data_IF_276143022241
#
_entry.id   IF_276143022241
#
_cell.length_a   1.000
_cell.length_b   1.000
_cell.length_c   1.000
_cell.angle_alpha   90.00
_cell.angle_beta   90.00
_cell.angle_gamma   90.00
#
_symmetry.space_group_name_H-M   'P 1'
#
loop_
_entity.id
_entity.type
_entity.pdbx_description
1 polymer ?
#
# COMPACT_ATOMS: atom_id res chain seq x y z
N UNK A 1 -23.20 -7.24 2.81
CA UNK A 1 -23.02 -7.89 4.11
C UNK A 1 -22.35 -8.90 4.61
N UNK A 2 -21.58 -9.07 5.98
CA UNK A 2 -20.96 -10.24 6.03
C UNK A 2 -21.34 -11.32 5.95
N UNK A 3 -21.23 -12.56 5.45
CA UNK A 3 -21.23 -13.94 5.73
C UNK A 3 -20.40 -14.48 6.94
N UNK A 4 -21.15 -14.58 8.43
CA UNK A 4 -19.89 -14.99 9.40
C UNK A 4 -18.85 -15.63 9.14
N UNK A 5 -19.60 -16.72 8.63
CA UNK A 5 -18.40 -18.10 8.31
C UNK A 5 -17.08 -16.94 7.06
N UNK A 6 -17.07 -16.31 6.46
CA UNK A 6 -16.05 -16.22 5.73
C UNK A 6 -15.37 -15.48 6.46
N UNK A 7 -15.69 -14.51 7.16
CA UNK A 7 -15.03 -13.66 8.25
C UNK A 7 -14.42 -14.37 9.61
N UNK A 8 -14.59 -15.30 9.61
CA UNK A 8 -14.36 -16.48 10.95
C UNK A 8 -12.63 -16.96 10.41
N UNK A 9 -12.88 -17.61 8.97
CA UNK A 9 -11.56 -17.77 8.35
C UNK A 9 -10.44 -17.00 8.34
N UNK A 10 -10.99 -15.81 7.87
CA UNK A 10 -9.64 -14.89 7.79
C UNK A 10 -9.22 -14.62 9.11
N UNK A 11 -10.05 -13.89 9.96
CA UNK A 11 -9.44 -13.94 11.65
C UNK A 11 -8.96 -15.16 12.25
N UNK A 12 -9.08 -16.57 11.57
CA UNK A 12 -8.18 -17.28 11.88
C UNK A 12 -6.99 -17.29 11.36
N UNK A 13 -6.34 -17.11 9.97
CA UNK A 13 -5.76 -17.25 9.28
C UNK A 13 -4.67 -15.79 10.11
N UNK A 14 -5.03 -15.07 10.29
CA UNK A 14 -4.62 -13.66 11.13
C UNK A 14 -4.28 -13.85 12.11
N UNK A 15 -4.66 -15.06 12.95
CA UNK A 15 -4.35 -14.68 14.75
C UNK A 15 -2.97 -15.92 14.73
N UNK A 16 -2.49 -16.48 13.40
CA UNK A 16 -1.37 -16.80 13.35
C UNK A 16 0.18 -15.72 13.48
N UNK A 17 -0.13 -14.36 13.41
CA UNK A 17 0.71 -13.57 13.04
C UNK A 17 0.93 -12.84 14.94
N UNK A 18 2.28 -12.66 15.23
CA UNK A 18 2.09 -12.46 16.53
C UNK A 18 2.55 -11.00 17.04
N UNK A 19 2.50 -10.30 15.98
CA UNK A 19 2.32 -8.63 16.56
C UNK A 19 0.82 -8.04 16.03
N UNK A 20 -0.01 -8.88 15.18
CA UNK A 20 -1.32 -8.56 14.91
C UNK A 20 -2.15 -8.16 16.48
N UNK A 21 -2.62 -7.13 17.17
CA UNK A 21 -3.36 -7.01 18.05
C UNK A 21 -4.05 -6.92 17.70
N UNK A 22 -4.85 -5.86 16.80
CA UNK A 22 -6.41 -5.85 16.06
C UNK A 22 -6.34 -5.55 14.87
N UNK A 23 -7.41 -6.00 13.95
CA UNK A 23 -8.20 -5.81 12.68
C UNK A 23 -9.16 -4.93 12.55
N UNK A 24 -8.94 -4.24 11.80
CA UNK A 24 -10.46 -3.89 11.23
C UNK A 24 -10.59 -3.90 9.13
N UNK A 25 -11.46 -4.40 9.41
CA UNK A 25 -11.85 -4.36 8.09
C UNK A 25 -13.27 -3.23 7.29
N UNK A 26 -12.79 -2.38 6.48
CA UNK A 26 -13.70 -1.08 5.93
C UNK A 26 -13.83 -1.53 4.52
N UNK A 27 -15.22 -0.99 3.98
CA UNK A 27 -15.37 -0.84 2.66
C UNK A 27 -16.01 0.10 2.57
N UNK A 28 -15.07 0.63 1.38
CA UNK A 28 -15.84 2.28 0.83
C UNK A 28 -15.79 1.81 -0.66
N UNK A 29 -17.12 1.98 -1.00
CA UNK A 29 -18.43 2.24 -2.37
C UNK A 29 -18.01 3.61 -2.50
N UNK A 30 -16.97 3.22 -3.73
CA UNK A 30 -17.00 5.29 -4.43
C UNK A 30 -17.78 5.27 -6.35
N UNK A 31 -18.20 6.17 -6.69
CA UNK A 31 -18.83 6.19 -7.42
C UNK A 31 -17.65 7.35 -8.65
N UNK A 32 -17.37 6.39 -9.53
CA UNK A 32 -16.49 7.21 -10.28
C UNK A 32 -15.14 6.72 -10.41
N UNK A 33 -14.09 7.05 -10.60
CA UNK A 33 -12.29 6.89 -10.42
C UNK A 33 -12.10 6.81 -8.93
N UNK A 34 -11.83 5.39 -8.89
CA UNK A 34 -10.95 4.86 -7.55
C UNK A 34 -10.06 5.82 -6.82
N UNK A 35 -9.21 5.97 -7.75
CA UNK A 35 -7.97 7.01 -7.23
C UNK A 35 -8.54 8.23 -6.90
N UNK A 36 -9.68 8.93 -7.17
CA UNK A 36 -9.85 10.07 -6.83
C UNK A 36 -10.73 10.33 -5.38
N UNK A 37 -11.00 8.81 -4.79
CA UNK A 37 -11.15 8.28 -3.34
C UNK A 37 -10.24 8.24 -2.67
N UNK A 38 -8.73 8.17 -3.12
CA UNK A 38 -7.70 7.80 -2.18
C UNK A 38 -7.54 8.67 -1.25
N UNK A 39 -7.62 10.41 -1.19
CA UNK A 39 -6.92 11.08 -0.45
C UNK A 39 -8.21 11.89 0.42
N UNK A 40 -9.56 10.92 0.09
CA UNK A 40 -10.89 11.09 1.07
C UNK A 40 -10.49 10.12 2.21
N UNK A 41 -10.00 8.99 1.93
CA UNK A 41 -9.59 7.65 2.89
C UNK A 41 -8.50 7.62 3.82
N UNK A 42 -7.21 8.71 3.25
CA UNK A 42 -6.16 7.95 3.20
C UNK A 42 -5.63 9.16 4.99
N UNK A 43 -5.02 8.50 5.50
CA UNK A 43 -4.94 9.19 7.14
C UNK A 43 -3.63 9.39 6.93
N UNK A 44 -3.10 10.62 6.53
CA UNK A 44 -1.48 10.62 6.27
C UNK A 44 -0.91 11.02 7.86
N UNK A 45 -1.82 10.31 9.03
CA UNK A 45 -0.81 10.04 10.58
C UNK A 45 -0.89 8.66 10.48
N UNK A 46 -0.70 7.68 9.82
CA UNK A 46 -0.62 6.53 9.79
C UNK A 46 0.20 5.59 8.61
N UNK A 47 1.12 5.02 9.01
CA UNK A 47 1.87 3.91 8.14
C UNK A 47 1.10 3.31 6.94
N UNK A 48 0.84 3.76 6.03
CA UNK A 48 -0.58 2.98 4.70
C UNK A 48 0.79 1.81 3.63
N UNK A 49 0.02 1.32 3.21
CA UNK A 49 0.58 -0.01 2.38
C UNK A 49 -0.67 0.38 1.67
N UNK A 50 -0.36 0.98 0.52
CA UNK A 50 -1.47 0.96 -0.63
C UNK A 50 -1.54 0.13 -1.54
N UNK A 51 -2.00 -0.83 -1.94
CA UNK A 51 -2.14 -1.92 -2.96
C UNK A 51 -2.80 -1.58 -4.12
N UNK A 52 -2.09 -2.11 -5.19
CA UNK A 52 -2.98 -2.10 -6.72
C UNK A 52 -2.92 -3.55 -7.24
N UNK A 53 -4.11 -4.26 -7.05
CA UNK A 53 -4.16 -5.18 -7.07
C UNK A 53 -3.84 -5.63 -8.58
N UNK A 54 -3.34 -7.04 -9.03
CA UNK A 54 -3.11 -6.58 -10.71
C UNK A 54 -4.65 -7.46 -11.24
N UNK A 55 -4.42 -6.19 -12.16
CA UNK A 55 -5.83 -6.09 -13.01
C UNK A 55 -5.95 -7.52 -13.87
N UNK A 56 -5.94 -8.50 -14.26
CA UNK A 56 -6.19 -9.06 -15.63
C UNK A 56 -7.12 -8.80 -16.26
N UNK A 57 -7.96 -7.52 -17.25
CA UNK A 57 -8.71 -7.30 -17.64
C UNK A 57 -8.59 -6.25 -18.33
N UNK A 58 -9.94 -5.91 -19.17
CA UNK A 58 -10.03 -4.69 -19.79
C UNK A 58 -9.92 -3.73 -19.75
N UNK A 59 -9.95 -3.11 -17.95
CA UNK A 59 -10.22 -2.00 -17.09
C UNK A 59 -8.98 -1.92 -16.66
N UNK A 60 -7.89 -2.83 -17.00
CA UNK A 60 -6.37 -2.62 -16.43
C UNK A 60 -5.55 -1.15 -16.80
N UNK A 61 -5.23 -0.11 -16.39
CA UNK A 61 -4.07 0.74 -16.92
C UNK A 61 -3.58 0.36 -17.80
N UNK A 62 -3.49 0.54 -19.13
CA UNK A 62 -2.34 0.14 -19.95
C UNK A 62 -0.48 0.68 -19.22
N UNK A 63 -0.68 1.26 -18.61
CA UNK A 63 0.95 1.72 -18.09
C UNK A 63 0.69 1.60 -16.41
N UNK A 64 1.56 0.82 -15.26
CA UNK A 64 1.77 0.50 -14.17
C UNK A 64 2.61 1.99 -13.63
N UNK A 65 2.63 2.31 -14.19
CA UNK A 65 3.81 3.13 -13.62
C UNK A 65 3.05 4.79 -14.06
N UNK A 66 2.23 4.47 -14.57
CA UNK A 66 1.12 6.14 -14.77
C UNK A 66 0.43 5.72 -13.79
N UNK A 67 -0.13 4.26 -13.40
CA UNK A 67 -1.08 4.24 -12.11
C UNK A 67 -0.34 4.35 -10.80
N UNK A 68 0.58 4.83 -10.90
CA UNK A 68 1.59 4.91 -9.70
C UNK A 68 1.76 6.08 -9.44
N UNK A 69 1.58 6.71 -10.71
CA UNK A 69 1.85 8.63 -10.82
C UNK A 69 0.71 9.25 -10.42
N UNK A 70 -0.38 8.59 -10.92
CA UNK A 70 -2.02 9.33 -10.46
C UNK A 70 -1.89 9.19 -9.84
N UNK A 71 -1.54 8.10 -8.26
CA UNK A 71 -2.21 7.86 -7.32
C UNK A 71 -1.29 8.91 -6.15
N UNK A 72 0.12 9.40 -6.85
CA UNK A 72 0.73 9.98 -5.77
C UNK A 72 0.46 10.99 -6.25
N UNK A 73 -0.01 11.52 -7.31
CA UNK A 73 -0.58 13.24 -7.97
C UNK A 73 -2.09 13.46 -7.44
N UNK A 74 -2.80 12.40 -6.57
CA UNK A 74 -3.97 12.73 -5.68
C UNK A 74 -3.69 12.93 -4.22
N UNK A 75 -2.29 12.79 -3.65
CA UNK A 75 -1.88 12.75 -2.48
C UNK A 75 -1.04 13.89 -2.09
N UNK A 76 -0.42 14.12 -2.93
CA UNK A 76 0.24 15.51 -2.81
C UNK A 76 1.06 15.83 -4.65
N UNK A 77 2.44 16.49 -4.23
CA UNK A 77 3.06 17.28 -5.52
C UNK A 77 4.84 16.66 -5.28
N UNK A 78 5.64 16.03 -5.80
CA UNK A 78 7.15 15.37 -5.64
C UNK A 78 7.20 16.60 -5.50
N UNK A 79 8.27 16.71 -4.72
CA UNK A 79 9.20 17.71 -4.33
C UNK A 79 10.60 17.41 -4.24
N UNK A 80 11.02 16.22 -4.50
CA UNK A 80 12.23 15.39 -4.29
C UNK A 80 12.25 14.04 -3.92
N UNK A 81 13.32 13.32 -4.08
CA UNK A 81 13.66 12.15 -4.07
C UNK A 81 15.09 11.98 -3.37
N UNK A 82 14.87 10.91 -2.03
CA UNK A 82 15.85 10.66 -1.49
C UNK A 82 17.06 9.19 -2.45
N UNK A 83 17.84 9.62 -2.94
CA UNK A 83 18.46 8.69 -4.05
C UNK A 83 19.18 7.56 -3.53
N UNK A 84 19.23 7.50 -2.20
CA UNK A 84 19.70 5.87 -1.39
C UNK A 84 18.81 4.91 -1.54
N UNK A 85 17.84 5.31 -1.60
CA UNK A 85 16.34 4.34 -1.47
C UNK A 85 15.61 4.05 -2.08
N UNK A 86 15.69 5.60 -3.01
CA UNK A 86 14.65 5.78 -3.95
C UNK A 86 12.89 6.21 -3.59
N UNK A 87 13.31 6.64 -2.31
CA UNK A 87 12.24 7.53 -1.40
C UNK A 87 11.75 8.62 -2.06
N UNK A 88 10.20 8.69 -2.20
CA UNK A 88 9.89 9.96 -2.94
C UNK A 88 9.39 10.69 -1.72
N UNK A 89 9.50 12.02 -2.06
CA UNK A 89 9.21 13.31 -1.52
C UNK A 89 7.99 13.74 -1.22
N UNK A 90 6.89 13.95 -1.08
CA UNK A 90 5.49 14.23 -1.68
C UNK A 90 4.91 14.83 -0.30
N UNK A 91 4.68 16.21 -1.12
CA UNK A 91 4.62 17.82 -0.37
C UNK A 91 2.94 17.62 -0.72
N UNK A 92 1.95 17.33 1.08
CA UNK A 92 0.36 17.41 0.63
C UNK A 92 -0.15 18.94 0.44
N UNK A 93 -1.50 19.22 -0.21
CA UNK A 93 -1.92 20.33 -0.16
C UNK A 93 -2.08 21.12 0.96
N UNK A 94 -2.09 20.66 2.14
CA UNK A 94 -2.04 21.14 3.39
C UNK A 94 -0.84 21.75 3.62
N UNK A 95 0.68 21.01 3.36
CA UNK A 95 2.01 21.59 3.39
C UNK A 95 2.57 20.30 3.99
N UNK A 96 1.84 19.22 4.66
CA UNK A 96 2.91 17.84 4.61
C UNK A 96 3.64 16.99 4.20
N UNK A 97 4.77 16.98 4.86
CA UNK A 97 5.65 16.46 3.67
C UNK A 97 5.26 14.50 4.48
N UNK A 98 5.28 13.88 3.11
CA UNK A 98 5.29 12.61 3.33
C UNK A 98 6.54 11.42 2.25
N UNK A 99 6.92 10.56 2.89
CA UNK A 99 8.05 9.66 2.44
C UNK A 99 7.49 8.46 1.59
N UNK A 100 6.92 8.20 0.29
CA UNK A 100 6.74 7.50 -0.47
C UNK A 100 7.49 6.33 -1.00
N UNK A 101 7.49 5.55 -0.90
CA UNK A 101 8.28 4.04 -1.40
C UNK A 101 7.30 3.46 -2.72
N UNK A 102 7.92 3.04 -3.57
CA UNK A 102 7.55 2.48 -4.80
C UNK A 102 7.98 1.14 -5.21
N UNK A 103 7.24 0.10 -4.73
CA UNK A 103 7.76 -1.36 -4.85
C UNK A 103 7.13 -1.98 -6.34
N UNK A 104 6.21 -0.80 -7.07
CA UNK A 104 6.00 -1.27 -8.20
C UNK A 104 7.34 -1.16 -9.11
N UNK A 105 8.04 -0.41 -9.17
CA UNK A 105 9.69 0.00 -10.03
C UNK A 105 10.03 -1.66 -10.31
N UNK A 106 10.06 -1.51 -11.97
CA UNK A 106 10.76 -2.66 -12.33
C UNK A 106 12.10 -2.58 -12.03
N UNK A 107 12.71 -1.77 -12.45
CA UNK A 107 14.04 -1.53 -12.20
C UNK A 107 14.90 -2.63 -10.31
N UNK A 108 15.59 -4.03 -10.97
CA UNK A 108 15.57 -4.60 -10.02
C UNK A 108 16.36 -4.08 -8.96
N UNK A 109 17.67 -3.58 -9.25
CA UNK A 109 18.39 -2.94 -8.10
C UNK A 109 17.77 -1.88 -7.28
N UNK A 110 17.03 -0.90 -7.58
CA UNK A 110 15.77 0.38 -6.68
C UNK A 110 15.12 -0.75 -6.12
N UNK A 111 14.57 -1.55 -6.71
CA UNK A 111 13.21 -2.25 -6.15
C UNK A 111 13.87 -3.43 -4.74
N UNK A 112 14.89 -3.62 -4.93
CA UNK A 112 16.25 -4.52 -3.92
C UNK A 112 16.66 -3.27 -2.60
N UNK A 113 16.88 -2.33 -3.19
CA UNK A 113 17.29 -1.45 -2.34
C UNK A 113 16.08 -0.84 -1.21
N UNK A 114 15.05 -0.32 -1.72
CA UNK A 114 13.87 0.09 -0.93
C UNK A 114 13.50 -1.31 -0.35
N UNK A 115 12.94 -2.72 -0.16
CA UNK A 115 13.05 -3.79 0.17
C UNK A 115 14.14 -3.68 1.39
N UNK A 116 15.47 -4.18 0.59
CA UNK A 116 16.08 -4.00 2.17
C UNK A 116 16.31 -3.34 3.12
N UNK A 117 15.93 -1.94 2.86
CA UNK A 117 15.55 -0.76 3.56
C UNK A 117 14.22 -1.17 4.88
N UNK A 118 12.91 -1.37 4.11
CA UNK A 118 12.31 -1.65 4.37
C UNK A 118 12.42 -2.73 5.60
N UNK A 119 13.35 -3.82 5.49
CA UNK A 119 13.51 -4.58 6.56
C UNK A 119 14.55 -3.97 8.03
N UNK A 120 15.12 -3.46 7.20
CA UNK A 120 16.40 -2.24 8.19
C UNK A 120 15.67 -1.56 9.05
N UNK A 121 14.87 -0.81 8.87
CA UNK A 121 13.72 0.47 9.25
C UNK A 121 13.89 0.33 11.00
N UNK A 122 14.44 1.39 11.33
CA UNK A 122 14.26 1.22 13.07
C UNK A 122 13.73 2.67 13.67
N UNK A 123 13.22 3.14 12.42
CA UNK A 123 11.77 4.23 13.15
C UNK A 123 10.45 4.16 12.30
N UNK A 124 9.48 4.64 12.67
CA UNK A 124 8.46 4.78 12.08
C UNK A 124 8.14 6.03 10.88
N UNK A 125 8.70 6.88 11.38
CA UNK A 125 8.82 7.92 10.76
C UNK A 125 9.42 7.96 9.41
N UNK A 126 10.17 7.04 8.96
CA UNK A 126 11.27 6.66 7.93
C UNK A 126 10.86 6.21 6.96
N UNK A 127 9.23 6.23 6.49
CA UNK A 127 8.71 5.95 5.41
C UNK A 127 6.90 6.08 5.74
N UNK A 128 5.97 6.82 5.51
CA UNK A 128 5.25 7.09 5.13
C UNK A 128 3.81 6.36 4.34
N UNK A 129 4.08 5.93 3.34
CA UNK A 129 3.33 5.18 2.30
C UNK A 129 4.39 4.52 1.45
N UNK A 130 3.79 3.08 1.50
CA UNK A 130 4.23 2.06 0.20
C UNK A 130 3.09 1.68 -0.71
N UNK A 131 4.09 2.16 -1.81
CA UNK A 131 2.72 1.56 -3.22
C UNK A 131 3.64 0.46 -3.30
N UNK A 132 2.42 -1.00 -3.63
CA UNK A 132 2.76 -2.04 -3.90
C UNK A 132 1.56 -2.53 -5.21
N UNK A 133 2.47 -3.72 -5.68
CA UNK A 133 1.33 -4.03 -7.34
C UNK A 133 1.14 -5.66 -6.89
N UNK A 134 0.03 -6.02 -6.88
CA UNK A 134 -0.32 -8.02 -6.99
C UNK A 134 -0.14 -8.21 -5.69
N UNK A 135 0.11 -9.78 -6.05
CA UNK A 135 0.34 -10.76 -5.22
C UNK A 135 1.66 -10.57 -5.45
N UNK A 136 1.90 -9.91 -4.15
CA UNK A 136 3.62 -9.50 -3.72
C UNK A 136 4.49 -10.74 -3.94
N UNK A 137 4.87 -11.37 -4.74
CA UNK A 137 5.51 -12.35 -4.58
C UNK A 137 6.83 -12.20 -4.74
N UNK A 138 7.29 -11.26 -4.38
CA UNK A 138 8.63 -10.68 -3.70
C UNK A 138 8.35 -10.25 -2.84
N UNK A 139 8.82 -10.89 -1.33
CA UNK A 139 9.37 -10.39 -0.24
C UNK A 139 9.74 -9.12 0.23
N UNK A 140 8.35 -7.99 0.70
CA UNK A 140 9.01 -7.62 1.01
C UNK A 140 8.35 -7.24 3.14
N UNK A 141 9.07 -6.81 3.95
CA UNK A 141 8.73 -6.94 5.12
C UNK A 141 8.84 -5.54 5.95
N UNK A 142 7.54 -4.78 5.94
CA UNK A 142 7.17 -3.59 6.53
C UNK A 142 6.68 -3.27 8.21
N UNK A 143 7.46 -3.72 9.04
CA UNK A 143 6.81 -4.00 10.67
C UNK A 143 6.41 -2.67 10.58
N UNK A 144 6.26 -1.46 10.41
CA UNK A 144 5.44 -0.36 10.19
C UNK A 144 4.24 0.05 10.65
N UNK A 145 4.19 -0.77 9.36
CA UNK A 145 2.41 -0.54 8.34
C UNK A 145 1.64 -0.82 9.76
N UNK A 146 0.34 0.62 9.46
CA UNK A 146 -0.97 0.14 10.27
C UNK A 146 -1.86 0.42 9.83
N UNK A 147 -1.94 0.69 8.33
CA UNK A 147 -3.54 0.53 7.26
C UNK A 147 -2.74 -0.30 5.78
N UNK A 148 -3.71 -1.16 5.54
CA UNK A 148 -3.58 -1.66 4.32
C UNK A 148 -5.02 -0.76 3.52
N UNK A 149 -4.47 -0.16 2.73
CA UNK A 149 -5.50 0.36 1.44
C UNK A 149 -5.32 -0.48 -0.31
N UNK A 150 -6.23 -1.06 -0.02
CA UNK A 150 -6.38 -1.72 -1.45
C UNK A 150 -7.41 -0.85 -2.30
N UNK A 151 -6.80 -0.49 -3.46
CA UNK A 151 -7.52 0.45 -4.60
C UNK A 151 -7.51 -0.77 -5.29
N UNK A 152 -9.60 -0.99 -6.26
CA UNK A 152 -9.53 -1.02 -7.35
C UNK A 152 -10.88 -2.16 -6.97
N UNK A 153 -11.28 -2.58 -8.19
CA UNK A 153 -13.21 -3.22 -8.53
C UNK A 153 -12.33 -5.07 -8.08
N UNK A 154 -11.41 -5.28 -7.84
CA UNK A 154 -11.67 -6.74 -7.65
C UNK A 154 -10.42 -6.93 -6.37
N UNK A 155 -10.17 -6.89 -5.73
CA UNK A 155 -8.90 -7.17 -4.56
C UNK A 155 -9.64 -8.68 -3.67
N UNK A 156 -8.70 -9.64 -4.25
CA UNK A 156 -9.64 -11.34 -3.35
C UNK A 156 -9.14 -10.74 -2.18
N UNK A 157 -10.00 -11.00 -1.37
CA UNK A 157 -9.68 -10.95 0.12
C UNK A 157 -8.60 -12.14 0.70
N UNK A 158 -8.04 -13.15 -0.09
CA UNK A 158 -6.90 -13.20 -0.19
C UNK A 158 -5.21 -12.65 -0.15
N UNK A 159 -5.22 -11.99 -1.42
CA UNK A 159 -4.34 -11.43 -1.56
C UNK A 159 -4.60 -10.04 -0.15
N UNK A 160 -5.57 -10.00 0.32
CA UNK A 160 -5.45 -8.81 1.45
C UNK A 160 -4.99 -9.51 2.04
N UNK A 161 -5.29 -10.30 3.20
CA UNK A 161 -4.61 -11.11 3.89
C UNK A 161 -2.81 -11.53 3.95
N UNK A 162 -2.66 -11.83 2.76
CA UNK A 162 -1.39 -12.07 2.52
C UNK A 162 -0.11 -11.09 2.29
N UNK A 163 -1.12 -9.60 1.52
CA UNK A 163 -0.32 -8.43 1.67
C UNK A 163 -0.37 -7.73 3.89
N UNK A 164 -1.04 -8.20 4.61
CA UNK A 164 -1.44 -8.05 5.88
C UNK A 164 -0.37 -8.54 6.63
N UNK A 165 -0.39 -9.78 6.23
CA UNK A 165 0.80 -10.80 6.85
C UNK A 165 2.75 -10.44 6.54
N UNK A 166 2.51 -9.45 5.60
CA UNK A 166 3.84 -8.60 5.15
C UNK A 166 3.76 -7.72 6.26
N UNK A 167 2.95 -6.83 6.74
CA UNK A 167 3.30 -5.51 6.95
C UNK A 167 3.48 -6.10 9.15
N UNK A 168 3.19 -7.26 9.17
CA UNK A 168 3.18 -7.88 10.83
C UNK A 168 4.11 -8.43 10.75
#
# INVERSE_FOLDING_TARGET
LFQPAVNYNYYQQLNGYKYLKSLGIGYHFFRGKYITAIPEILDTTKKTLIHIPAVQGRDSYADKYQQVADIIATIGEVVGEEPEHFIKIVRTPDGKILRVGDLVEDNIPQRRALQAYLQRMNSRDALDILIALGTAKEGFDWQWCEVCLTVGIRASLTEVVQIIGRCT
#
